data_IF_080716309741
#
_entry.id   IF_080716309741
#
_cell.length_a   1.000
_cell.length_b   1.000
_cell.length_c   1.000
_cell.angle_alpha   90.00
_cell.angle_beta   90.00
_cell.angle_gamma   90.00
#
_symmetry.space_group_name_H-M   'P 1'
#
loop_
_entity.id
_entity.type
_entity.pdbx_description
1 polymer ?
#
# COMPACT_ATOMS: atom_id res chain seq x y z
N UNK A 1 24.45 21.13 10.75
CA UNK A 1 22.91 21.39 11.11
C UNK A 1 22.11 20.13 10.22
N UNK A 2 21.59 19.26 11.22
CA UNK A 2 20.87 17.93 10.99
C UNK A 2 19.65 18.29 9.88
N UNK A 3 19.36 17.56 8.98
CA UNK A 3 18.00 17.81 8.50
C UNK A 3 17.05 17.21 9.09
N UNK A 4 16.49 18.19 9.16
CA UNK A 4 14.64 17.36 9.75
C UNK A 4 14.10 16.59 8.75
N UNK A 5 14.30 15.18 9.19
CA UNK A 5 13.32 14.74 8.20
C UNK A 5 12.39 14.79 8.25
N UNK A 6 11.95 15.61 7.48
CA UNK A 6 10.12 15.82 7.84
C UNK A 6 9.70 14.55 7.05
N UNK A 7 8.81 14.15 8.01
CA UNK A 7 8.02 12.86 7.92
C UNK A 7 6.59 13.48 7.23
N UNK A 8 6.78 13.99 5.66
CA UNK A 8 5.70 13.86 4.90
C UNK A 8 4.86 12.69 5.19
N UNK A 9 3.16 13.03 5.21
CA UNK A 9 1.98 12.25 5.34
C UNK A 9 1.31 11.98 3.96
N UNK A 10 1.31 11.13 3.40
CA UNK A 10 0.89 11.30 1.45
C UNK A 10 -0.80 10.27 1.98
N UNK A 11 -1.25 10.39 1.26
CA UNK A 11 -2.83 9.55 1.05
C UNK A 11 -2.37 8.71 0.48
N UNK A 12 -2.63 7.44 0.23
CA UNK A 12 -2.42 6.62 -0.78
C UNK A 12 -3.78 5.72 -0.98
N UNK A 13 -4.09 5.73 -2.60
CA UNK A 13 -4.89 4.47 -2.81
C UNK A 13 -4.66 3.62 -3.31
N UNK A 14 -4.96 2.44 -3.70
CA UNK A 14 -4.55 1.04 -4.40
C UNK A 14 -5.34 -0.14 -4.64
N UNK A 15 -5.55 0.14 -6.25
CA UNK A 15 -6.60 -1.49 -6.73
C UNK A 15 -5.97 -2.59 -6.37
N UNK A 16 -6.89 -3.33 -6.26
CA UNK A 16 -6.00 -4.79 -5.95
C UNK A 16 -6.69 -6.02 -6.46
N UNK A 17 -6.37 -7.21 -6.59
CA UNK A 17 -6.90 -8.46 -7.02
C UNK A 17 -6.04 -9.55 -6.30
N UNK A 18 -6.96 -10.01 -5.10
CA UNK A 18 -6.08 -11.22 -4.04
C UNK A 18 -6.83 -12.53 -4.43
N UNK A 19 -6.67 -13.28 -3.80
CA UNK A 19 -7.70 -14.70 -3.50
C UNK A 19 -7.68 -14.91 -2.41
N UNK A 20 -9.09 -15.31 -1.91
CA UNK A 20 -9.15 -15.31 -0.62
C UNK A 20 -10.37 -16.75 -0.56
N UNK A 21 -9.81 -17.48 0.04
CA UNK A 21 -10.16 -18.78 0.54
C UNK A 21 -10.05 -19.68 -1.25
N UNK A 22 -9.67 -19.55 -1.89
CA UNK A 22 -9.52 -19.80 -3.24
C UNK A 22 -10.69 -19.10 -4.18
N UNK A 23 -10.95 -18.04 -3.71
CA UNK A 23 -11.67 -17.34 -4.75
C UNK A 23 -10.86 -15.57 -5.09
N UNK A 24 -10.63 -15.61 -6.38
CA UNK A 24 -10.62 -14.29 -6.43
C UNK A 24 -11.18 -13.10 -6.32
N UNK A 25 -10.55 -11.82 -5.40
CA UNK A 25 -11.59 -10.64 -5.08
C UNK A 25 -10.99 -9.29 -5.29
N UNK A 26 -11.58 -8.50 -5.89
CA UNK A 26 -10.75 -7.11 -6.20
C UNK A 26 -11.77 -6.75 -5.40
N UNK A 27 -10.70 -5.42 -5.16
CA UNK A 27 -11.11 -4.38 -4.36
C UNK A 27 -10.22 -2.87 -4.44
N UNK A 28 -10.36 -2.18 -3.11
CA UNK A 28 -9.61 -0.94 -3.34
C UNK A 28 -9.38 -0.82 -2.07
N UNK A 29 -7.80 -0.07 -1.54
CA UNK A 29 -7.14 -0.09 -0.17
C UNK A 29 -6.86 1.57 -0.03
N UNK A 30 -7.46 2.25 1.01
CA UNK A 30 -6.85 3.67 1.31
C UNK A 30 -6.10 3.87 2.27
N UNK A 31 -4.92 4.57 2.46
CA UNK A 31 -4.19 4.37 3.88
C UNK A 31 -3.44 5.98 3.61
N UNK A 32 -3.10 6.16 4.95
CA UNK A 32 -2.04 7.57 4.64
C UNK A 32 -0.61 6.87 5.68
N UNK A 33 0.20 6.97 4.85
CA UNK A 33 1.66 6.20 4.40
C UNK A 33 2.37 7.91 4.92
N UNK A 34 3.30 7.57 5.84
CA UNK A 34 4.33 8.25 6.49
C UNK A 34 5.53 7.84 6.24
N UNK A 35 6.16 8.99 5.37
CA UNK A 35 7.49 8.92 4.28
C UNK A 35 8.74 9.60 5.19
N UNK A 36 9.58 9.26 5.08
CA UNK A 36 10.62 10.30 4.86
C UNK A 36 11.14 11.52 4.07
N UNK A 37 10.74 11.09 2.58
CA UNK A 37 10.89 11.88 1.57
C UNK A 37 9.46 11.40 0.58
N UNK A 38 8.70 12.13 -0.28
CA UNK A 38 7.87 12.03 -0.82
C UNK A 38 8.37 11.58 -2.10
N UNK A 39 9.33 12.03 -2.48
CA UNK A 39 9.95 11.67 -3.75
C UNK A 39 10.70 10.09 -3.79
N UNK A 40 11.06 9.80 -2.29
CA UNK A 40 11.69 8.41 -2.12
C UNK A 40 9.92 7.46 -1.89
N UNK A 41 9.58 7.30 -3.04
CA UNK A 41 8.05 6.38 -3.19
C UNK A 41 8.71 4.81 -2.43
N UNK A 42 9.60 4.94 -1.25
CA UNK A 42 9.94 3.68 -0.91
C UNK A 42 8.64 2.12 -0.89
N UNK A 43 7.83 1.73 -1.72
CA UNK A 43 7.86 0.59 -1.64
C UNK A 43 6.02 0.70 -1.53
N UNK A 44 4.84 1.94 -1.67
CA UNK A 44 3.75 2.11 -1.32
C UNK A 44 3.06 0.41 -1.90
N UNK A 45 3.98 0.12 -3.13
CA UNK A 45 3.09 -0.99 -3.61
C UNK A 45 3.29 -1.99 -2.48
N UNK A 46 4.06 -2.61 -2.00
CA UNK A 46 4.54 -3.18 -0.70
C UNK A 46 3.85 -2.85 0.78
N UNK A 47 3.83 -1.75 0.40
CA UNK A 47 2.73 -1.36 1.97
C UNK A 47 1.33 -1.59 1.52
N UNK A 48 0.92 -1.58 0.34
CA UNK A 48 -0.94 -1.99 0.23
C UNK A 48 -1.04 -3.12 0.16
N UNK A 49 0.33 -4.04 -0.91
CA UNK A 49 0.04 -5.57 -0.68
C UNK A 49 0.00 -6.15 0.70
N UNK A 50 0.47 -5.49 1.75
CA UNK A 50 0.42 -5.51 3.63
C UNK A 50 -1.12 -5.36 3.78
N UNK A 51 -1.26 -3.90 3.78
CA UNK A 51 -2.17 -3.40 3.93
C UNK A 51 -3.97 -4.35 3.53
N UNK A 52 -3.90 -4.97 2.01
CA UNK A 52 -4.51 -5.94 2.09
C UNK A 52 -4.75 -7.35 2.58
N UNK A 53 -3.65 -7.58 2.09
CA UNK A 53 -3.02 -9.04 3.08
C UNK A 53 -3.75 -9.01 4.46
N UNK A 54 -3.29 -8.15 5.09
CA UNK A 54 -4.26 -7.80 6.54
C UNK A 54 -5.58 -7.72 7.12
N UNK A 55 -6.10 -7.24 5.96
CA UNK A 55 -7.25 -6.73 5.96
C UNK A 55 -8.52 -8.05 5.07
N UNK A 56 -7.71 -8.55 4.44
CA UNK A 56 -8.34 -10.03 3.75
C UNK A 56 -8.16 -11.19 4.67
N UNK A 57 -6.80 -11.16 5.36
CA UNK A 57 -6.25 -11.93 6.18
C UNK A 57 -5.97 -13.03 5.35
N UNK A 58 -5.43 -12.71 3.95
CA UNK A 58 -4.60 -13.66 3.66
C UNK A 58 -2.94 -13.63 3.22
N UNK A 59 -2.56 -14.44 2.25
CA UNK A 59 -0.71 -14.27 2.18
C UNK A 59 -0.34 -12.99 1.49
N UNK A 60 0.77 -12.25 1.44
CA UNK A 60 1.20 -10.88 0.65
C UNK A 60 1.35 -11.65 -0.85
N UNK A 61 1.30 -12.46 -0.76
CA UNK A 61 1.52 -13.31 -1.95
C UNK A 61 0.38 -13.56 -3.07
N UNK A 62 -0.59 -13.66 -1.84
CA UNK A 62 -1.80 -14.15 -2.92
C UNK A 62 -2.37 -12.62 -3.38
N UNK A 63 -1.97 -11.50 -3.33
CA UNK A 63 -2.13 -10.31 -3.60
C UNK A 63 -1.71 -9.51 -4.54
N UNK A 64 -1.94 -9.42 -5.73
CA UNK A 64 -1.54 -8.46 -6.49
C UNK A 64 -2.08 -6.80 -6.46
N UNK A 65 -1.44 -5.39 -6.86
CA UNK A 65 -1.90 -4.73 -6.97
C UNK A 65 -1.53 -4.19 -8.26
N UNK A 66 -2.81 -3.67 -8.98
CA UNK A 66 -3.01 -2.96 -10.31
C UNK A 66 -2.30 -1.77 -10.40
N UNK A 67 -2.72 -0.99 -9.32
CA UNK A 67 -1.94 0.53 -9.66
C UNK A 67 -2.03 1.35 -8.05
N UNK A 68 -1.45 2.17 -7.79
CA UNK A 68 -1.49 2.66 -6.17
C UNK A 68 -1.23 4.26 -7.02
N UNK A 69 -1.97 4.90 -6.56
CA UNK A 69 -2.45 6.80 -6.78
C UNK A 69 -1.97 7.17 -5.22
N UNK A 70 -0.92 8.09 -5.26
CA UNK A 70 -0.38 8.85 -4.44
C UNK A 70 -0.55 10.66 -4.34
N UNK A 71 -1.00 11.01 -3.53
CA UNK A 71 -1.07 12.83 -3.62
C UNK A 71 -0.84 13.24 -2.14
#
# INVERSE_FOLDING_TARGET
>A
MTTENDMERIAVSANYEAVQYGKTVTGHVEFVARVADGSQGYDLTTRAQRAVARRLRVRVADVKILGVMSS
#
